data_IF_488424023437
#
_entry.id   IF_488424023437
#
_cell.length_a   1.000
_cell.length_b   1.000
_cell.length_c   1.000
_cell.angle_alpha   90.00
_cell.angle_beta   90.00
_cell.angle_gamma   90.00
#
_symmetry.space_group_name_H-M   'P 1'
#
loop_
_entity.id
_entity.type
_entity.pdbx_description
1 polymer ?
2 non-polymer ?
3 non-polymer ?
4 water ?
#
# COMPACT_ATOMS: atom_id res chain seq x y z
N UNK A 1 9.19 16.16 -2.78
CA UNK A 1 8.06 16.96 -2.31
C UNK A 1 7.48 16.43 -1.01
N UNK A 2 6.58 17.19 -0.40
CA UNK A 2 5.63 16.61 0.53
C UNK A 2 4.32 16.27 -0.16
N UNK A 3 3.86 15.04 0.01
CA UNK A 3 2.70 14.56 -0.72
C UNK A 3 1.54 14.23 0.21
N UNK A 4 0.41 14.88 -0.04
CA UNK A 4 -0.78 14.74 0.78
C UNK A 4 -1.46 13.40 0.52
N UNK A 5 -2.23 12.93 1.49
CA UNK A 5 -2.91 11.65 1.35
C UNK A 5 -4.42 11.82 1.38
N UNK A 6 -4.87 13.04 1.15
CA UNK A 6 -6.27 13.29 0.81
C UNK A 6 -6.67 12.52 -0.44
N UNK A 7 -5.78 12.48 -1.43
CA UNK A 7 -6.02 11.71 -2.64
C UNK A 7 -5.04 10.55 -2.73
N UNK A 8 -5.28 9.63 -3.65
CA UNK A 8 -4.30 8.60 -3.98
C UNK A 8 -3.00 9.26 -4.43
N UNK A 9 -1.86 8.75 -3.93
CA UNK A 9 -0.55 9.35 -4.19
C UNK A 9 0.05 8.87 -5.51
N UNK A 10 -0.47 9.42 -6.60
CA UNK A 10 -0.12 8.95 -7.94
C UNK A 10 0.98 9.82 -8.52
N UNK A 11 1.99 9.17 -9.11
CA UNK A 11 3.10 9.88 -9.72
C UNK A 11 3.36 9.33 -11.12
N UNK A 12 4.09 10.07 -11.93
CA UNK A 12 4.60 9.55 -13.19
C UNK A 12 5.95 8.86 -12.98
N UNK A 13 6.10 7.68 -13.55
CA UNK A 13 7.41 7.03 -13.62
C UNK A 13 7.85 6.89 -15.06
N UNK A 14 9.17 6.94 -15.27
CA UNK A 14 9.76 6.54 -16.55
C UNK A 14 10.42 5.17 -16.41
N UNK A 15 9.99 4.23 -17.26
CA UNK A 15 10.55 2.90 -17.23
C UNK A 15 10.50 2.24 -18.61
N UNK A 16 11.63 1.66 -19.01
CA UNK A 16 11.73 0.96 -20.28
C UNK A 16 11.33 1.85 -21.46
N UNK A 17 11.65 3.13 -21.36
CA UNK A 17 11.38 4.07 -22.44
C UNK A 17 9.99 4.67 -22.37
N UNK A 18 9.21 4.26 -21.38
CA UNK A 18 7.79 4.57 -21.33
C UNK A 18 7.46 5.44 -20.12
N UNK A 19 6.46 6.31 -20.27
CA UNK A 19 5.88 7.03 -19.14
C UNK A 19 4.61 6.33 -18.68
N UNK A 20 4.49 6.14 -17.37
CA UNK A 20 3.33 5.47 -16.79
C UNK A 20 2.97 6.14 -15.47
N UNK A 21 1.69 6.08 -15.10
CA UNK A 21 1.26 6.54 -13.78
C UNK A 21 1.27 5.38 -12.80
N UNK A 22 1.67 5.66 -11.57
CA UNK A 22 1.77 4.61 -10.56
C UNK A 22 1.47 5.13 -9.17
N UNK A 23 1.15 4.21 -8.27
CA UNK A 23 0.68 4.52 -6.93
C UNK A 23 1.80 4.26 -5.93
N UNK A 24 2.23 5.30 -5.22
CA UNK A 24 3.26 5.14 -4.19
C UNK A 24 2.69 4.40 -2.98
N UNK A 25 3.17 3.17 -2.75
CA UNK A 25 2.51 2.29 -1.79
C UNK A 25 3.48 1.81 -0.73
N UNK A 26 3.35 2.37 0.47
CA UNK A 26 4.25 2.04 1.57
C UNK A 26 4.00 0.63 2.10
N UNK A 27 2.82 0.09 1.82
CA UNK A 27 2.45 -1.23 2.31
C UNK A 27 2.89 -2.35 1.40
N UNK A 28 3.41 -1.99 0.22
CA UNK A 28 3.83 -3.00 -0.75
C UNK A 28 5.33 -3.32 -0.62
N UNK A 29 5.65 -4.60 -0.50
CA UNK A 29 7.04 -5.06 -0.52
C UNK A 29 7.68 -4.75 -1.87
N UNK A 30 6.94 -5.01 -2.93
CA UNK A 30 7.49 -5.05 -4.28
C UNK A 30 6.84 -3.99 -5.15
N UNK A 31 7.44 -3.76 -6.30
CA UNK A 31 6.88 -2.89 -7.32
C UNK A 31 6.28 -3.75 -8.42
N UNK A 32 5.01 -3.52 -8.73
CA UNK A 32 4.31 -4.32 -9.73
C UNK A 32 3.63 -3.44 -10.77
N UNK A 33 3.90 -3.73 -12.05
CA UNK A 33 3.36 -2.96 -13.15
C UNK A 33 2.52 -3.86 -14.04
N UNK A 34 1.45 -3.29 -14.60
CA UNK A 34 0.67 -3.98 -15.62
C UNK A 34 1.55 -4.47 -16.76
N UNK A 35 1.00 -5.32 -17.62
CA UNK A 35 1.79 -6.01 -18.62
C UNK A 35 2.56 -5.02 -19.49
N UNK A 36 3.87 -5.25 -19.57
CA UNK A 36 4.76 -4.45 -20.42
C UNK A 36 5.98 -5.28 -20.77
N UNK A 37 6.80 -4.73 -21.66
CA UNK A 37 8.05 -5.40 -22.04
C UNK A 37 9.21 -4.83 -21.25
N UNK A 38 10.06 -5.72 -20.72
CA UNK A 38 11.35 -5.30 -20.21
C UNK A 38 12.46 -6.24 -20.69
N UNK A 39 13.68 -5.70 -20.84
CA UNK A 39 14.82 -6.43 -21.35
C UNK A 39 15.51 -7.27 -20.29
N UNK A 40 16.27 -8.28 -20.71
CA UNK A 40 17.09 -9.06 -19.80
C UNK A 40 16.33 -10.25 -19.23
N UNK A 41 16.90 -10.86 -18.19
CA UNK A 41 16.41 -12.13 -17.67
C UNK A 41 15.23 -11.90 -16.72
N UNK A 42 14.36 -12.88 -16.60
CA UNK A 42 13.29 -12.84 -15.61
C UNK A 42 13.00 -14.22 -15.03
N UNK A 43 12.33 -14.24 -13.87
CA UNK A 43 11.85 -15.49 -13.29
C UNK A 43 10.45 -15.32 -12.71
N UNK A 44 9.64 -16.40 -12.71
CA UNK A 44 8.26 -16.26 -12.27
C UNK A 44 8.16 -16.11 -10.77
N UNK A 45 7.12 -15.41 -10.32
CA UNK A 45 6.89 -15.19 -8.89
C UNK A 45 5.39 -15.12 -8.66
N UNK A 46 4.96 -15.62 -7.51
CA UNK A 46 3.58 -15.39 -7.06
C UNK A 46 3.58 -14.36 -5.95
N UNK A 47 2.81 -13.29 -6.13
CA UNK A 47 2.68 -12.29 -5.07
C UNK A 47 1.25 -12.20 -4.58
N UNK A 48 1.12 -11.87 -3.29
CA UNK A 48 -0.17 -11.92 -2.62
C UNK A 48 -0.61 -10.55 -2.14
N UNK A 49 -1.92 -10.31 -2.22
CA UNK A 49 -2.52 -9.11 -1.63
C UNK A 49 -3.91 -9.47 -1.16
N UNK A 50 -4.75 -8.46 -0.96
CA UNK A 50 -6.16 -8.72 -0.75
C UNK A 50 -6.78 -9.30 -2.02
N UNK A 51 -7.44 -10.44 -1.85
CA UNK A 51 -8.06 -11.13 -2.97
C UNK A 51 -7.36 -12.44 -3.32
N UNK A 52 -6.09 -12.56 -2.96
CA UNK A 52 -5.31 -13.73 -3.29
C UNK A 52 -4.01 -13.40 -4.02
N UNK A 53 -3.50 -14.35 -4.78
CA UNK A 53 -2.20 -14.22 -5.42
C UNK A 53 -2.35 -14.05 -6.93
N UNK A 54 -1.39 -13.36 -7.53
CA UNK A 54 -1.23 -13.38 -8.99
C UNK A 54 0.19 -13.76 -9.37
N UNK A 55 0.33 -14.36 -10.55
CA UNK A 55 1.63 -14.75 -11.05
C UNK A 55 2.23 -13.61 -11.88
N UNK A 56 3.50 -13.28 -11.59
CA UNK A 56 4.17 -12.18 -12.27
C UNK A 56 5.56 -12.61 -12.78
N UNK A 57 6.12 -11.83 -13.70
CA UNK A 57 7.52 -11.99 -14.10
C UNK A 57 8.40 -11.03 -13.29
N UNK A 58 9.46 -11.57 -12.71
CA UNK A 58 10.40 -10.77 -11.94
C UNK A 58 11.64 -10.41 -12.76
N UNK A 59 11.79 -9.12 -13.03
CA UNK A 59 13.01 -8.58 -13.61
C UNK A 59 13.80 -7.81 -12.54
N UNK A 60 15.11 -8.03 -12.51
CA UNK A 60 15.99 -7.37 -11.55
C UNK A 60 16.84 -6.30 -12.22
N UNK A 61 17.37 -5.38 -11.41
CA UNK A 61 18.27 -4.34 -11.90
C UNK A 61 17.67 -3.57 -13.06
N UNK A 62 16.45 -3.08 -12.86
CA UNK A 62 15.78 -2.26 -13.86
C UNK A 62 15.84 -0.79 -13.46
N UNK A 63 16.39 0.06 -14.35
CA UNK A 63 16.40 1.50 -14.11
C UNK A 63 15.00 2.09 -14.18
N UNK A 64 14.69 2.96 -13.25
CA UNK A 64 13.39 3.62 -13.21
C UNK A 64 13.57 5.03 -12.68
N UNK A 65 12.67 5.92 -13.12
CA UNK A 65 12.73 7.32 -12.73
C UNK A 65 11.41 7.72 -12.11
N UNK A 66 11.42 8.12 -10.84
CA UNK A 66 10.20 8.44 -10.11
C UNK A 66 10.20 9.88 -9.64
N UNK A 67 9.25 10.66 -10.14
CA UNK A 67 9.18 12.08 -9.81
C UNK A 67 10.55 12.75 -10.00
N UNK A 68 11.27 12.31 -11.03
CA UNK A 68 12.56 12.91 -11.35
C UNK A 68 13.72 12.25 -10.63
N UNK A 69 13.41 11.30 -9.75
CA UNK A 69 14.44 10.61 -8.99
C UNK A 69 14.79 9.26 -9.62
N UNK A 70 16.06 9.12 -10.00
CA UNK A 70 16.56 7.86 -10.55
C UNK A 70 16.79 6.81 -9.46
N UNK A 71 16.33 5.60 -9.71
CA UNK A 71 16.69 4.44 -8.90
C UNK A 71 16.86 3.22 -9.78
N UNK A 72 17.31 2.12 -9.19
CA UNK A 72 17.35 0.84 -9.87
C UNK A 72 16.94 -0.28 -8.93
N UNK A 73 16.16 -1.22 -9.43
CA UNK A 73 15.46 -2.17 -8.57
C UNK A 73 14.77 -3.29 -9.31
N UNK A 74 14.21 -4.24 -8.55
CA UNK A 74 13.42 -5.31 -9.11
C UNK A 74 12.02 -4.79 -9.45
N UNK A 75 11.57 -5.08 -10.67
CA UNK A 75 10.22 -4.73 -11.09
C UNK A 75 9.45 -5.98 -11.49
N UNK A 76 8.26 -6.14 -10.93
CA UNK A 76 7.39 -7.26 -11.27
C UNK A 76 6.38 -6.83 -12.33
N UNK A 77 6.11 -7.71 -13.29
CA UNK A 77 5.18 -7.41 -14.38
C UNK A 77 4.13 -8.52 -14.50
N UNK A 78 2.87 -8.12 -14.58
CA UNK A 78 1.78 -9.08 -14.57
C UNK A 78 0.42 -8.40 -14.48
N UNK A 79 -0.63 -9.21 -14.27
CA UNK A 79 -2.03 -8.76 -14.33
C UNK A 79 -2.48 -8.09 -13.04
N UNK A 80 -1.71 -7.10 -12.59
CA UNK A 80 -2.14 -6.25 -11.49
C UNK A 80 -3.15 -5.22 -11.97
N UNK A 81 -4.18 -4.95 -11.16
CA UNK A 81 -5.23 -4.03 -11.56
C UNK A 81 -4.79 -2.57 -11.54
N UNK A 82 -3.67 -2.29 -10.88
CA UNK A 82 -3.05 -0.99 -11.01
C UNK A 82 -1.56 -1.03 -10.73
N UNK A 83 -0.86 -0.06 -11.30
CA UNK A 83 0.58 0.08 -11.11
C UNK A 83 0.92 0.54 -9.69
N UNK A 84 1.77 -0.20 -9.01
CA UNK A 84 2.16 0.12 -7.64
C UNK A 84 3.68 0.20 -7.53
N UNK A 85 4.17 1.31 -6.99
CA UNK A 85 5.55 1.41 -6.54
C UNK A 85 5.67 0.99 -5.08
N UNK A 86 6.50 -0.01 -4.81
CA UNK A 86 6.63 -0.57 -3.48
C UNK A 86 7.89 -0.13 -2.77
N UNK A 87 8.12 -0.68 -1.58
CA UNK A 87 9.17 -0.19 -0.71
C UNK A 87 10.57 -0.37 -1.33
N UNK A 88 10.73 -1.40 -2.16
CA UNK A 88 12.04 -1.69 -2.74
C UNK A 88 12.58 -0.54 -3.56
N UNK A 89 11.69 0.29 -4.10
CA UNK A 89 12.10 1.48 -4.86
C UNK A 89 11.88 2.77 -4.08
N UNK A 90 10.86 2.79 -3.24
CA UNK A 90 10.59 3.97 -2.42
C UNK A 90 11.80 4.34 -1.56
N UNK A 91 12.50 3.32 -1.05
CA UNK A 91 13.66 3.56 -0.20
C UNK A 91 14.73 4.32 -0.98
N UNK A 92 14.85 4.00 -2.27
CA UNK A 92 15.97 4.47 -3.08
C UNK A 92 15.81 5.95 -3.41
N UNK A 93 14.59 6.45 -3.39
CA UNK A 93 14.35 7.87 -3.65
C UNK A 93 14.15 8.65 -2.35
N UNK A 94 14.38 7.99 -1.22
CA UNK A 94 14.46 8.67 0.06
C UNK A 94 13.09 8.96 0.63
N UNK A 95 12.13 8.11 0.29
CA UNK A 95 10.74 8.37 0.65
C UNK A 95 10.42 7.83 2.05
N UNK A 96 9.91 8.71 2.90
CA UNK A 96 9.53 8.33 4.25
C UNK A 96 8.08 8.71 4.54
N UNK A 97 7.52 8.10 5.58
CA UNK A 97 6.24 8.52 6.13
C UNK A 97 6.47 9.49 7.27
N UNK A 98 5.58 10.47 7.41
CA UNK A 98 5.75 11.50 8.43
C UNK A 98 4.42 11.90 9.06
N UNK A 99 4.38 11.89 10.39
CA UNK A 99 3.28 12.47 11.14
C UNK A 99 3.72 12.76 12.56
N UNK B 1 6.51 10.80 14.18
CA UNK B 1 7.75 10.16 13.76
C UNK B 1 8.01 10.27 12.27
N UNK B 2 9.25 10.03 11.87
CA UNK B 2 9.58 9.76 10.47
C UNK B 2 9.88 8.28 10.28
N UNK B 3 9.05 7.60 9.49
CA UNK B 3 9.22 6.18 9.27
C UNK B 3 9.81 5.93 7.89
N UNK B 4 10.98 5.29 7.88
CA UNK B 4 11.60 4.83 6.64
C UNK B 4 11.06 3.46 6.26
N UNK B 5 11.42 3.00 5.06
CA UNK B 5 10.68 1.92 4.41
C UNK B 5 11.59 0.74 4.06
N UNK B 6 12.75 0.67 4.70
CA UNK B 6 13.63 -0.48 4.56
C UNK B 6 13.00 -1.74 5.12
N UNK B 7 12.11 -1.55 6.09
CA UNK B 7 11.25 -2.62 6.59
C UNK B 7 9.79 -2.27 6.34
N UNK B 8 8.90 -3.25 6.47
CA UNK B 8 7.47 -2.98 6.55
C UNK B 8 7.16 -1.98 7.66
N UNK B 9 6.39 -0.91 7.33
CA UNK B 9 5.99 0.10 8.29
C UNK B 9 4.90 -0.40 9.24
N UNK B 10 5.27 -1.34 10.09
CA UNK B 10 4.33 -1.98 11.01
C UNK B 10 4.24 -1.17 12.29
N UNK B 11 3.02 -0.83 12.69
CA UNK B 11 2.81 -0.13 13.95
C UNK B 11 1.78 -0.83 14.81
N UNK B 12 1.77 -0.47 16.09
CA UNK B 12 0.76 -0.94 17.02
C UNK B 12 -0.45 0.00 16.98
N UNK B 13 -1.63 -0.59 16.80
CA UNK B 13 -2.88 0.14 16.93
C UNK B 13 -3.63 -0.36 18.16
N UNK B 14 -4.51 0.47 18.69
CA UNK B 14 -5.46 0.00 19.70
C UNK B 14 -6.90 0.20 19.24
N UNK B 15 -7.68 -0.86 19.31
CA UNK B 15 -9.07 -0.80 18.91
C UNK B 15 -9.92 -1.74 19.75
N UNK B 16 -10.98 -1.19 20.34
CA UNK B 16 -11.82 -1.92 21.28
C UNK B 16 -11.06 -2.41 22.50
N UNK B 17 -10.05 -1.66 22.92
CA UNK B 17 -9.31 -1.97 24.13
C UNK B 17 -8.14 -2.92 23.92
N UNK B 18 -7.96 -3.41 22.70
CA UNK B 18 -6.93 -4.41 22.44
C UNK B 18 -5.84 -3.87 21.52
N UNK B 19 -4.60 -4.31 21.75
CA UNK B 19 -3.48 -3.95 20.89
C UNK B 19 -3.38 -4.91 19.72
N UNK B 20 -3.15 -4.36 18.53
CA UNK B 20 -2.86 -5.17 17.35
C UNK B 20 -1.71 -4.52 16.58
N UNK B 21 -1.11 -5.29 15.69
CA UNK B 21 -0.16 -4.74 14.73
C UNK B 21 -0.83 -4.51 13.37
N UNK B 22 -0.49 -3.39 12.74
CA UNK B 22 -1.05 -3.06 11.44
C UNK B 22 -0.02 -2.39 10.56
N UNK B 23 -0.31 -2.38 9.27
CA UNK B 23 0.63 -1.92 8.25
C UNK B 23 0.17 -0.58 7.68
N UNK B 24 1.02 0.44 7.77
CA UNK B 24 0.68 1.76 7.24
C UNK B 24 0.80 1.79 5.72
N UNK B 25 -0.33 1.94 5.04
CA UNK B 25 -0.41 1.59 3.63
C UNK B 25 -1.03 2.73 2.80
N UNK B 26 -0.19 3.50 2.15
CA UNK B 26 -0.63 4.67 1.43
C UNK B 26 -1.31 4.30 0.12
N UNK B 27 -1.15 3.04 -0.27
CA UNK B 27 -1.80 2.53 -1.48
C UNK B 27 -3.19 1.96 -1.22
N UNK B 28 -3.68 2.12 0.01
CA UNK B 28 -5.02 1.65 0.36
C UNK B 28 -5.95 2.82 0.63
N UNK B 29 -7.09 2.85 -0.07
CA UNK B 29 -8.13 3.83 0.21
C UNK B 29 -8.64 3.64 1.63
N UNK B 30 -8.81 2.38 2.01
CA UNK B 30 -9.61 2.00 3.17
C UNK B 30 -8.73 1.26 4.18
N UNK B 31 -9.20 1.22 5.42
CA UNK B 31 -8.56 0.43 6.46
C UNK B 31 -9.27 -0.92 6.62
N UNK B 32 -8.53 -2.01 6.52
CA UNK B 32 -9.16 -3.33 6.64
C UNK B 32 -8.40 -4.23 7.60
N UNK B 33 -9.14 -4.72 8.60
CA UNK B 33 -8.55 -5.50 9.69
C UNK B 33 -9.02 -6.95 9.59
N UNK B 34 -8.21 -7.85 10.12
CA UNK B 34 -8.57 -9.27 10.25
C UNK B 34 -9.76 -9.46 11.17
N UNK B 35 -10.43 -10.60 11.03
CA UNK B 35 -11.67 -10.86 11.77
C UNK B 35 -11.55 -10.45 13.23
N UNK B 36 -12.59 -9.76 13.70
CA UNK B 36 -12.66 -9.28 15.08
C UNK B 36 -14.09 -8.82 15.35
N UNK B 37 -14.43 -8.65 16.62
CA UNK B 37 -15.75 -8.14 17.00
C UNK B 37 -15.71 -6.62 17.12
N UNK B 38 -16.71 -5.96 16.56
CA UNK B 38 -16.91 -4.53 16.76
C UNK B 38 -18.38 -4.24 17.07
N UNK B 39 -18.65 -3.09 17.71
CA UNK B 39 -20.01 -2.80 18.17
C UNK B 39 -20.88 -2.21 17.07
N UNK B 40 -22.19 -2.37 17.19
CA UNK B 40 -23.14 -1.66 16.34
C UNK B 40 -23.50 -2.43 15.10
N UNK B 41 -24.09 -1.74 14.13
CA UNK B 41 -24.50 -2.36 12.88
C UNK B 41 -23.42 -2.15 11.82
N UNK B 42 -23.40 -3.04 10.82
CA UNK B 42 -22.43 -2.93 9.75
C UNK B 42 -23.12 -2.97 8.39
N UNK B 43 -22.44 -2.41 7.38
CA UNK B 43 -22.91 -2.44 6.01
C UNK B 43 -21.95 -3.27 5.16
N UNK B 44 -22.42 -3.73 3.99
CA UNK B 44 -21.59 -4.48 3.06
C UNK B 44 -20.64 -3.60 2.26
N UNK B 45 -19.41 -4.07 2.06
CA UNK B 45 -18.55 -3.52 1.04
C UNK B 45 -17.75 -4.59 0.32
N UNK B 46 -17.65 -4.46 -0.99
CA UNK B 46 -16.72 -5.23 -1.79
C UNK B 46 -15.49 -4.38 -2.09
N UNK B 47 -14.31 -4.86 -1.69
CA UNK B 47 -13.07 -4.14 -1.97
C UNK B 47 -12.15 -4.98 -2.84
N UNK B 48 -11.46 -4.31 -3.75
CA UNK B 48 -10.54 -4.96 -4.68
C UNK B 48 -9.10 -4.74 -4.27
N UNK B 49 -8.34 -5.84 -4.21
CA UNK B 49 -6.90 -5.76 -4.08
C UNK B 49 -6.19 -6.33 -5.28
N UNK B 50 -4.91 -6.62 -5.11
CA UNK B 50 -4.06 -7.11 -6.19
C UNK B 50 -4.57 -8.45 -6.72
N UNK B 51 -5.16 -9.25 -5.83
CA UNK B 51 -5.47 -10.64 -6.15
C UNK B 51 -6.94 -10.86 -6.49
N UNK B 52 -7.75 -9.82 -6.36
CA UNK B 52 -9.17 -9.92 -6.65
C UNK B 52 -10.03 -9.23 -5.60
N UNK B 53 -11.27 -9.67 -5.46
CA UNK B 53 -12.22 -8.97 -4.60
C UNK B 53 -12.53 -9.77 -3.35
N UNK B 54 -12.74 -9.07 -2.23
CA UNK B 54 -13.32 -9.70 -1.05
C UNK B 54 -14.50 -8.92 -0.50
N UNK B 55 -15.42 -9.63 0.14
CA UNK B 55 -16.49 -9.01 0.91
C UNK B 55 -16.01 -8.70 2.31
N UNK B 56 -16.37 -7.52 2.81
CA UNK B 56 -16.01 -7.14 4.17
C UNK B 56 -17.23 -6.54 4.88
N UNK B 57 -17.13 -6.48 6.20
CA UNK B 57 -18.11 -5.75 7.01
C UNK B 57 -17.62 -4.34 7.31
N UNK B 58 -18.44 -3.34 6.98
CA UNK B 58 -18.06 -1.95 7.21
C UNK B 58 -18.64 -1.43 8.52
N UNK B 59 -17.77 -1.04 9.44
CA UNK B 59 -18.18 -0.34 10.64
C UNK B 59 -17.75 1.12 10.57
N UNK B 60 -18.64 2.02 10.96
CA UNK B 60 -18.33 3.45 10.93
C UNK B 60 -18.09 4.02 12.33
N UNK B 61 -17.36 5.13 12.38
CA UNK B 61 -17.26 5.94 13.60
C UNK B 61 -16.66 5.12 14.74
N UNK B 62 -15.66 4.31 14.41
CA UNK B 62 -14.99 3.47 15.38
C UNK B 62 -13.72 4.15 15.88
N UNK B 63 -13.60 4.34 17.20
CA UNK B 63 -12.36 4.89 17.74
C UNK B 63 -11.18 3.93 17.55
N UNK B 64 -10.05 4.45 17.08
CA UNK B 64 -8.86 3.65 16.89
C UNK B 64 -7.59 4.47 17.07
N UNK B 65 -6.70 3.97 17.93
CA UNK B 65 -5.41 4.60 18.16
C UNK B 65 -4.37 4.02 17.21
N UNK B 66 -3.53 4.88 16.65
CA UNK B 66 -2.51 4.45 15.70
C UNK B 66 -1.17 5.10 16.02
N UNK B 67 -0.16 4.28 16.32
CA UNK B 67 0.94 4.66 17.21
C UNK B 67 0.60 5.83 18.12
N UNK B 68 -0.46 5.68 18.91
CA UNK B 68 -0.76 6.63 19.98
C UNK B 68 -1.51 7.85 19.50
N UNK B 69 -1.74 7.93 18.19
CA UNK B 69 -2.53 9.02 17.60
C UNK B 69 -4.01 8.61 17.49
N UNK B 70 -4.88 9.44 18.03
CA UNK B 70 -6.30 9.11 18.10
C UNK B 70 -7.00 9.38 16.78
N UNK B 71 -7.71 8.37 16.28
CA UNK B 71 -8.63 8.57 15.16
C UNK B 71 -9.98 7.95 15.49
N UNK B 72 -11.00 8.40 14.76
CA UNK B 72 -12.32 7.77 14.81
C UNK B 72 -12.88 7.71 13.39
N UNK B 73 -13.05 6.52 12.86
CA UNK B 73 -13.52 6.40 11.48
C UNK B 73 -13.88 5.01 11.05
N UNK B 74 -13.90 4.82 9.74
CA UNK B 74 -14.49 3.65 9.14
C UNK B 74 -13.48 2.52 9.11
N UNK B 75 -13.89 1.38 9.65
CA UNK B 75 -13.05 0.20 9.69
C UNK B 75 -13.75 -0.96 9.02
N UNK B 76 -13.07 -1.58 8.08
CA UNK B 76 -13.57 -2.77 7.41
C UNK B 76 -12.99 -4.01 8.07
N UNK B 77 -13.80 -5.06 8.16
CA UNK B 77 -13.35 -6.30 8.77
C UNK B 77 -13.63 -7.46 7.81
N UNK B 78 -12.60 -8.26 7.54
CA UNK B 78 -12.76 -9.43 6.71
C UNK B 78 -11.45 -10.15 6.44
N UNK B 79 -11.43 -11.00 5.41
CA UNK B 79 -10.34 -11.93 5.14
C UNK B 79 -9.18 -11.27 4.41
N UNK B 80 -8.46 -10.40 5.09
CA UNK B 80 -7.26 -9.77 4.55
C UNK B 80 -6.01 -10.49 5.03
N UNK B 81 -4.97 -10.52 4.20
CA UNK B 81 -3.69 -11.12 4.57
C UNK B 81 -3.02 -10.48 5.79
N UNK B 82 -3.22 -9.17 5.98
CA UNK B 82 -2.80 -8.51 7.22
C UNK B 82 -3.67 -7.29 7.50
N UNK B 83 -3.60 -6.81 8.73
CA UNK B 83 -4.20 -5.53 9.10
C UNK B 83 -3.52 -4.40 8.35
N UNK B 84 -4.32 -3.59 7.65
CA UNK B 84 -3.79 -2.49 6.87
C UNK B 84 -4.52 -1.21 7.23
N UNK B 85 -3.75 -0.18 7.57
CA UNK B 85 -4.30 1.15 7.82
C UNK B 85 -4.21 1.99 6.55
N UNK B 86 -5.37 2.35 6.01
CA UNK B 86 -5.45 3.08 4.75
C UNK B 86 -5.57 4.59 4.92
N UNK B 87 -5.71 5.29 3.80
CA UNK B 87 -5.62 6.76 3.80
C UNK B 87 -6.73 7.41 4.63
N UNK B 88 -7.87 6.76 4.73
CA UNK B 88 -8.99 7.31 5.49
C UNK B 88 -8.60 7.61 6.94
N UNK B 89 -7.67 6.84 7.49
CA UNK B 89 -7.22 7.06 8.86
C UNK B 89 -5.83 7.69 8.92
N UNK B 90 -5.02 7.47 7.89
CA UNK B 90 -3.72 8.12 7.77
C UNK B 90 -3.87 9.65 7.69
N UNK B 91 -4.93 10.10 7.02
CA UNK B 91 -5.19 11.53 6.93
C UNK B 91 -5.60 12.10 8.29
N UNK B 92 -6.25 11.28 9.10
CA UNK B 92 -6.72 11.73 10.40
C UNK B 92 -5.56 11.96 11.38
N UNK B 93 -4.47 11.22 11.20
CA UNK B 93 -3.31 11.35 12.08
C UNK B 93 -2.19 12.19 11.45
N UNK B 94 -2.51 12.85 10.34
CA UNK B 94 -1.63 13.89 9.79
C UNK B 94 -0.45 13.30 9.04
N UNK B 95 -0.67 12.15 8.43
CA UNK B 95 0.39 11.48 7.68
C UNK B 95 0.58 12.12 6.31
N UNK B 96 1.85 12.28 5.92
CA UNK B 96 2.20 12.63 4.55
C UNK B 96 3.38 11.77 4.10
N UNK B 97 3.54 11.66 2.78
CA UNK B 97 4.75 11.06 2.21
C UNK B 97 5.75 12.16 1.88
N UNK B 98 7.03 11.93 2.17
CA UNK B 98 8.05 12.94 1.95
C UNK B 98 9.29 12.38 1.27
N UNK B 99 9.71 13.03 0.20
CA UNK B 99 11.03 12.79 -0.36
C UNK B 99 11.53 13.99 -1.15
X LIG C 1 15.03 -4.38 -5.51
X LIG D 1 17.40 6.29 4.61
X LIG E 1 -13.14 7.16 7.77
X LIG F 1 -0.68 -7.96 2.04
X LIG F 1 -1.45 -6.95 1.47
X LIG F 1 -1.02 -5.62 1.52
X LIG F 1 -1.68 -4.64 0.80
X LIG F 1 0.19 -5.32 2.14
X LIG F 1 0.95 -6.33 2.73
X LIG F 1 0.55 -7.66 2.62
X LIG F 1 1.27 -8.64 3.31
X LIG F 1 1.35 -9.83 2.58
X LIG F 1 2.13 -9.97 1.43
X LIG F 1 2.84 -8.90 0.87
X LIG F 1 2.06 -8.35 -0.27
X LIG F 1 2.40 -7.09 -0.78
X LIG F 1 3.35 -6.48 -0.30
X LIG F 1 1.54 -6.46 -1.69
X LIG F 1 2.35 -5.97 -2.90
X LIG F 1 3.23 -7.12 -3.43
X LIG F 1 1.38 -5.52 -4.00
X LIG F 1 0.88 -5.31 -1.02
X LIG F 1 -0.50 -5.10 -1.11
X LIG F 1 -1.19 -5.94 -1.70
X LIG F 1 -1.08 -4.09 -0.34
X LIG F 1 -0.06 -3.17 0.07
X LIG F 1 -2.13 -3.32 -1.14
X LIG F 1 -1.53 -2.79 -2.43
X LIG F 1 -2.19 -1.44 -2.76
X LIG F 1 -3.48 -1.66 -3.41
X LIG F 1 -4.51 -1.30 -2.86
X LIG F 1 -5.25 -2.22 -2.21
X LIG F 1 -5.28 -3.41 -2.51
X LIG F 1 -6.47 -1.58 -1.51
X LIG F 1 -7.01 -2.38 -0.32
X LIG F 1 -7.71 -3.66 -0.82
X LIG F 1 -5.88 -2.76 0.63
X LIG F 1 -8.03 -1.52 0.42
X LIG F 1 -7.54 -1.38 -2.49
X LIG F 1 -7.94 -0.16 -2.81
X LIG F 1 -7.50 0.82 -2.21
X LIG F 1 -8.83 0.01 -3.83
X LIG F 1 -8.96 1.40 -4.15
X LIG F 1 -3.53 -1.74 -4.74
X LIG F 1 -4.78 -1.91 -5.33
X LIG F 1 -5.58 -0.80 -5.62
X LIG F 1 -6.77 -0.97 -6.31
X LIG F 1 -5.09 -3.14 -5.88
X LIG F 1 -6.28 -3.32 -6.57
X LIG F 1 -7.12 -2.23 -6.79
X LIG F 1 -8.26 -2.43 -7.43
X LIG F 1 -8.82 -3.67 -7.45
X LIG F 1 -9.88 -3.77 -8.27
X LIG F 1 -9.95 -2.37 -9.15
X LIG F 1 -8.66 -1.63 -8.43
#
# INVERSE_FOLDING_TARGET
>A
PQITLWQRPLVTIKIGGQLKEALLDTGADDTVLEEMSLPGRWKPKMIGGIGGFIKVRQYDQIPIEICGHKAIGTVLVGPTPTNVIGRNLLTQIGCTLNF
>B
PQITLWQRPLVTIKIGGQLKEALLDTGADDTVLEEMSLPGRWKPKMIGGIGGFIKVRQYDQIPIEICGHKAIGTVLVGPTPTNVIGRNLLTQIGCTLNF
>C hetero
1 CL CL
>D hetero
1 CL CL
>E hetero
1 CL CL
>F hetero
1 V78 CAR CAT CBS CBF CAU CAS CBQ CBB CAM CAL CAZ NBH C O CA CB CG1 CG2 N CBP OAJ CCA OAK CBD CBA CBC NBY NBK CBO OAI CBX CBZ CAD CAE CAF NBI CBM OAG OBL CAA CBE CXQ CXV CXW CXP CXR CXA CXY CXZ CXT SAI CXG
#
